data_IF_905717835141
#
_entry.id   IF_905717835141
#
_cell.length_a   1.000
_cell.length_b   1.000
_cell.length_c   1.000
_cell.angle_alpha   90.00
_cell.angle_beta   90.00
_cell.angle_gamma   90.00
#
_symmetry.space_group_name_H-M   'P 1'
#
loop_
_entity.id
_entity.type
_entity.pdbx_description
1 polymer ?
#
# COMPACT_ATOMS: atom_id res chain seq x y z
N UNK A 1 3.08 -26.59 -1.01
CA UNK A 1 2.88 -25.86 -1.98
C UNK A 1 2.84 -24.40 -2.05
N UNK A 2 1.54 -24.20 -1.07
CA UNK A 2 1.24 -22.64 -0.32
C UNK A 2 2.57 -22.29 0.09
N UNK A 3 3.44 -22.90 1.18
CA UNK A 3 4.36 -22.55 1.88
C UNK A 3 5.55 -22.55 1.69
N UNK A 4 5.78 -23.08 0.22
CA UNK A 4 7.31 -23.14 -0.42
C UNK A 4 7.93 -21.57 -0.61
N UNK A 5 7.04 -20.95 -0.83
CA UNK A 5 7.50 -19.75 -1.47
C UNK A 5 7.76 -18.85 -0.40
N UNK A 6 7.75 -18.91 0.55
CA UNK A 6 7.15 -17.87 1.89
C UNK A 6 8.95 -17.82 2.49
N UNK A 7 9.63 -19.10 2.55
CA UNK A 7 10.58 -18.56 3.46
C UNK A 7 11.88 -17.72 2.26
N UNK A 8 11.80 -17.65 0.85
CA UNK A 8 12.86 -16.78 -0.01
C UNK A 8 12.65 -15.57 -0.01
N UNK A 9 10.61 -15.70 0.19
CA UNK A 9 10.23 -14.15 0.20
C UNK A 9 10.74 -13.15 1.20
N UNK A 10 10.86 -14.39 2.38
CA UNK A 10 11.13 -14.00 4.07
C UNK A 10 12.37 -13.35 4.31
N UNK A 11 13.43 -14.37 3.36
CA UNK A 11 14.82 -13.84 3.49
C UNK A 11 14.97 -12.50 2.76
N UNK A 12 14.33 -12.49 1.26
CA UNK A 12 14.63 -10.99 0.76
C UNK A 12 14.09 -10.02 1.47
N UNK A 13 13.22 -9.80 2.24
CA UNK A 13 12.78 -8.83 3.07
C UNK A 13 13.35 -8.65 4.30
N UNK A 14 14.02 -9.76 4.37
CA UNK A 14 14.74 -9.75 6.10
C UNK A 14 14.10 -9.31 7.32
N UNK A 15 13.05 -10.80 7.03
CA UNK A 15 11.78 -11.07 7.93
C UNK A 15 11.96 -12.27 8.90
N UNK A 16 11.70 -12.53 9.89
CA UNK A 16 11.36 -13.87 10.14
C UNK A 16 9.83 -14.50 9.90
N UNK A 17 10.26 -16.03 9.61
CA UNK A 17 8.88 -16.39 8.57
C UNK A 17 7.77 -16.47 9.41
N UNK A 18 6.95 -16.05 9.51
CA UNK A 18 5.62 -15.66 9.72
C UNK A 18 4.80 -17.31 10.02
N UNK A 19 4.40 -17.50 10.84
CA UNK A 19 3.06 -18.84 10.70
C UNK A 19 2.02 -18.60 9.64
N UNK A 20 1.75 -19.40 8.73
CA UNK A 20 0.98 -19.35 7.64
C UNK A 20 -0.16 -20.12 7.74
N UNK A 21 -1.03 -20.04 7.79
CA UNK A 21 -2.90 -20.66 8.10
C UNK A 21 -3.56 -20.65 7.14
N UNK A 22 -4.16 -21.87 6.51
CA UNK A 22 -4.92 -22.08 5.80
C UNK A 22 -6.38 -22.38 6.04
N UNK A 23 -7.36 -21.21 5.83
CA UNK A 23 -8.56 -20.91 6.23
C UNK A 23 -9.64 -21.72 5.31
N UNK A 24 -10.66 -22.30 6.31
CA UNK A 24 -11.78 -22.63 5.01
C UNK A 24 -12.99 -21.79 4.71
N UNK A 25 -12.62 -20.63 3.96
CA UNK A 25 -13.85 -19.78 3.58
C UNK A 25 -13.48 -19.65 1.79
N UNK A 26 -14.94 -18.96 1.30
CA UNK A 26 -15.13 -19.65 0.18
C UNK A 26 -14.51 -17.99 -0.62
N UNK A 27 -14.79 -16.86 0.13
CA UNK A 27 -14.40 -15.21 0.15
C UNK A 27 -12.69 -15.77 -0.62
N UNK A 28 -12.30 -15.32 -1.45
CA UNK A 28 -10.81 -14.52 -2.21
C UNK A 28 -10.28 -13.64 -1.05
N UNK A 29 -9.47 -14.52 -0.25
CA UNK A 29 -8.52 -13.26 0.36
C UNK A 29 -7.40 -13.94 1.74
N UNK A 30 -6.54 -13.10 1.80
CA UNK A 30 -5.59 -13.15 2.28
C UNK A 30 -5.56 -11.90 3.55
N UNK A 31 -4.51 -12.22 4.51
CA UNK A 31 -4.35 -11.17 5.49
C UNK A 31 -3.33 -11.27 6.19
N UNK A 32 -2.31 -10.48 7.07
CA UNK A 32 -1.45 -10.47 7.75
C UNK A 32 -2.31 -9.86 9.19
N UNK A 33 -1.68 -10.60 10.64
CA UNK A 33 -2.59 -10.19 11.61
C UNK A 33 -1.34 -9.89 12.49
N UNK A 34 -1.68 -9.91 13.87
CA UNK A 34 -0.63 -9.84 14.56
C UNK A 34 0.48 -9.07 14.72
N UNK A 35 0.70 -8.40 16.18
CA UNK A 35 1.72 -7.16 16.04
C UNK A 35 3.38 -7.89 16.53
N UNK A 36 3.35 -8.87 17.20
CA UNK A 36 4.30 -9.21 18.34
C UNK A 36 4.98 -10.74 17.88
N UNK A 37 3.51 -11.31 17.17
CA UNK A 37 4.00 -12.44 16.30
C UNK A 37 3.29 -12.75 15.14
N UNK A 38 3.14 -12.05 14.21
CA UNK A 38 2.89 -11.77 12.48
C UNK A 38 2.55 -13.29 12.42
N UNK A 39 1.11 -13.14 11.96
CA UNK A 39 1.00 -14.32 11.30
C UNK A 39 0.02 -14.33 9.82
N UNK A 40 0.30 -15.14 8.88
CA UNK A 40 -0.60 -14.97 7.44
C UNK A 40 -1.67 -15.72 7.76
N UNK A 41 -2.78 -15.49 7.34
CA UNK A 41 -3.77 -16.74 6.51
C UNK A 41 -3.63 -16.75 4.80
N UNK A 42 -4.38 -17.78 4.81
CA UNK A 42 -5.06 -17.61 3.21
C UNK A 42 -6.26 -18.42 3.03
N UNK A 43 -7.21 -17.93 2.53
CA UNK A 43 -8.57 -18.74 2.22
C UNK A 43 -8.32 -19.76 1.16
N UNK A 44 -9.11 -20.69 1.31
CA UNK A 44 -9.79 -21.45 -0.37
C UNK A 44 -10.26 -21.06 -0.82
N UNK A 45 -10.36 -19.81 -0.87
CA UNK A 45 -11.56 -18.99 -2.42
C UNK A 45 -10.38 -18.17 -2.63
N UNK A 46 -9.25 -17.82 -2.00
CA UNK A 46 -8.26 -17.36 -3.02
C UNK A 46 -7.34 -18.46 -3.53
N UNK A 47 -6.91 -19.76 -3.13
CA UNK A 47 -5.98 -20.64 -3.80
C UNK A 47 -7.13 -21.07 -4.62
N UNK A 48 -8.34 -21.37 -4.99
CA UNK A 48 -8.97 -21.55 -5.72
C UNK A 48 -9.39 -20.75 -6.74
N UNK A 49 -9.30 -19.41 -6.81
CA UNK A 49 -9.42 -18.50 -7.68
C UNK A 49 -7.97 -17.93 -8.15
N UNK A 50 -7.40 -18.10 -7.84
CA UNK A 50 -5.56 -17.13 -8.13
C UNK A 50 -5.02 -18.46 -8.93
N UNK A 51 -4.33 -18.65 -10.16
CA UNK A 51 -3.27 -19.34 -10.36
C UNK A 51 -2.03 -19.77 -9.06
N UNK A 52 -1.51 -20.48 -8.99
CA UNK A 52 -0.48 -21.09 -8.40
C UNK A 52 0.76 -19.64 -8.31
N UNK A 53 1.11 -20.12 -9.98
CA UNK A 53 2.25 -18.86 -10.10
C UNK A 53 1.96 -17.49 -9.58
N UNK A 54 0.79 -16.87 -8.93
CA UNK A 54 0.33 -15.95 -8.56
C UNK A 54 0.11 -15.85 -7.00
N UNK A 55 0.32 -16.81 -6.31
CA UNK A 55 0.20 -16.77 -4.93
C UNK A 55 1.42 -16.46 -4.38
N UNK A 56 2.90 -16.43 -4.73
CA UNK A 56 4.35 -16.08 -4.07
C UNK A 56 3.48 -14.21 -4.17
N UNK A 57 3.36 -13.97 -4.85
CA UNK A 57 3.11 -12.04 -5.14
C UNK A 57 2.04 -11.77 -3.96
N UNK A 58 0.90 -12.89 -3.60
CA UNK A 58 0.32 -12.70 -2.52
C UNK A 58 0.91 -12.30 -1.17
N UNK A 59 1.62 -13.92 -1.32
CA UNK A 59 2.81 -13.91 0.00
C UNK A 59 3.36 -12.55 0.57
N UNK A 60 4.35 -12.44 -0.45
CA UNK A 60 4.92 -11.06 -1.07
C UNK A 60 4.53 -9.86 -0.37
N UNK A 61 3.21 -9.34 -1.04
CA UNK A 61 2.21 -8.62 -0.60
C UNK A 61 2.05 -8.54 1.23
N UNK A 62 1.79 -9.64 1.69
CA UNK A 62 1.70 -9.77 3.42
C UNK A 62 2.77 -9.93 4.05
N UNK A 63 3.82 -10.07 3.45
CA UNK A 63 5.13 -10.38 4.51
C UNK A 63 5.30 -8.88 4.01
N UNK A 64 5.33 -7.99 3.02
CA UNK A 64 5.38 -6.35 2.94
C UNK A 64 4.71 -5.62 4.26
N UNK A 65 3.67 -5.95 4.12
CA UNK A 65 2.67 -5.52 5.72
C UNK A 65 3.65 -5.86 6.97
N UNK A 66 4.21 -7.22 6.97
CA UNK A 66 4.98 -7.36 8.18
C UNK A 66 5.99 -6.81 8.17
N UNK A 67 7.25 -6.68 7.46
CA UNK A 67 8.11 -5.71 7.40
C UNK A 67 8.01 -4.28 7.24
N UNK A 68 7.13 -3.52 7.19
CA UNK A 68 6.91 -2.46 7.48
C UNK A 68 6.35 -1.97 9.03
N UNK A 69 5.91 -3.27 9.50
CA UNK A 69 4.78 -3.51 11.03
C UNK A 69 3.89 -2.29 11.01
N UNK A 70 2.87 -2.81 9.71
CA UNK A 70 1.96 -1.87 9.37
C UNK A 70 0.31 -2.67 10.45
N UNK A 71 0.80 -4.09 11.02
CA UNK A 71 -0.84 -4.08 11.94
C UNK A 71 -0.11 -3.35 13.27
N UNK A 72 1.23 -3.46 13.27
CA UNK A 72 1.68 -2.40 14.96
C UNK A 72 0.90 -1.54 14.89
N UNK A 73 1.69 -0.73 14.02
CA UNK A 73 0.86 0.86 14.16
C UNK A 73 -0.48 1.12 13.73
N UNK A 74 -1.05 0.25 12.97
CA UNK A 74 -2.90 0.18 12.86
C UNK A 74 -3.19 -0.32 14.31
N UNK A 75 -2.81 -1.12 15.12
CA UNK A 75 -3.28 -1.58 15.79
C UNK A 75 -3.11 -0.29 17.09
N UNK A 76 -1.83 0.63 17.34
CA UNK A 76 -1.58 2.01 18.32
C UNK A 76 -2.84 2.70 17.69
N UNK A 77 -2.64 3.37 16.24
CA UNK A 77 -3.99 4.55 16.03
C UNK A 77 -5.53 3.77 15.96
N UNK A 78 -6.05 2.26 16.40
CA UNK A 78 -7.04 2.21 16.44
C UNK A 78 -7.35 2.34 18.52
N UNK A 79 -6.38 2.10 19.00
CA UNK A 79 -6.34 2.13 20.27
C UNK A 79 -6.48 3.53 20.76
N UNK A 80 -5.79 4.72 19.91
CA UNK A 80 -5.63 5.89 20.55
C UNK A 80 -7.28 6.45 20.04
N UNK A 81 -7.91 6.31 19.26
CA UNK A 81 -9.11 6.85 18.28
C UNK A 81 -10.34 6.01 19.46
N UNK A 82 -9.87 5.32 20.37
CA UNK A 82 -11.11 4.27 20.68
C UNK A 82 -10.90 5.05 22.20
N UNK A 83 -9.47 5.10 22.44
CA UNK A 83 -9.76 6.14 23.72
C UNK A 83 -9.85 7.25 23.67
N UNK A 84 -9.96 7.99 22.78
CA UNK A 84 -10.03 9.23 22.60
C UNK A 84 -11.84 8.84 22.68
N UNK A 85 -12.29 8.56 21.94
CA UNK A 85 -14.37 8.01 21.94
C UNK A 85 -14.56 7.51 23.19
N UNK A 86 -13.96 7.04 24.32
CA UNK A 86 -14.30 6.86 25.77
C UNK A 86 -14.20 7.39 26.38
N UNK A 87 -13.17 8.55 26.59
CA UNK A 87 -13.04 9.14 27.11
C UNK A 87 -13.92 10.43 27.66
N UNK A 88 -13.35 11.37 28.80
CA UNK A 88 -14.45 12.62 28.85
C UNK A 88 -14.06 13.60 27.90
N UNK A 89 -12.78 13.56 27.22
CA UNK A 89 -12.72 14.23 25.85
C UNK A 89 -13.68 14.48 24.64
N UNK A 90 -14.56 12.93 24.68
CA UNK A 90 -15.43 12.79 23.56
C UNK A 90 -16.66 13.79 23.89
N UNK A 91 -17.26 13.79 25.03
CA UNK A 91 -18.19 15.17 25.45
C UNK A 91 -17.53 16.52 24.99
N UNK A 92 -16.34 16.74 24.59
CA UNK A 92 -16.30 18.16 24.27
C UNK A 92 -16.89 18.19 22.41
N UNK A 93 -17.40 18.95 22.43
CA UNK A 93 -17.92 19.32 20.92
C UNK A 93 -17.18 19.47 19.88
N UNK A 94 -16.41 19.92 20.10
CA UNK A 94 -14.91 20.27 19.06
C UNK A 94 -13.62 19.32 18.57
N UNK A 95 -13.59 18.13 19.75
CA UNK A 95 -12.96 17.38 19.77
C UNK A 95 -13.71 15.99 18.90
N UNK A 96 -15.24 15.93 19.24
CA UNK A 96 -16.02 15.03 18.47
C UNK A 96 -16.50 15.29 17.37
N UNK A 97 -16.32 16.79 16.65
CA UNK A 97 -16.51 16.97 15.58
C UNK A 97 -15.04 17.45 14.99
N UNK A 98 -14.58 17.67 14.90
CA UNK A 98 -13.34 18.06 14.48
C UNK A 98 -12.07 17.16 14.27
N UNK A 99 -11.58 16.77 15.79
CA UNK A 99 -10.54 16.18 16.19
C UNK A 99 -10.47 14.34 15.17
N UNK A 100 -11.82 14.05 15.79
CA UNK A 100 -11.82 12.33 15.83
C UNK A 100 -11.89 12.00 14.49
N UNK A 101 -12.66 13.08 13.29
CA UNK A 101 -12.79 12.49 11.84
C UNK A 101 -11.51 12.89 11.51
N UNK A 102 -11.15 13.91 11.48
CA UNK A 102 -9.74 14.74 11.37
C UNK A 102 -8.61 13.29 11.25
N UNK A 103 -8.65 12.52 12.65
CA UNK A 103 -7.56 11.24 13.01
C UNK A 103 -7.80 10.05 12.06
N UNK A 104 -9.26 9.59 11.70
CA UNK A 104 -9.61 9.27 11.64
C UNK A 104 -9.29 8.81 9.94
N UNK A 105 -9.44 10.34 9.17
CA UNK A 105 -8.90 10.66 7.83
C UNK A 105 -7.58 10.44 7.83
N UNK A 106 -6.93 10.50 8.56
CA UNK A 106 -5.22 10.46 8.36
C UNK A 106 -5.29 9.14 8.40
N UNK A 107 -5.22 8.28 9.31
CA UNK A 107 -5.45 7.20 9.79
C UNK A 107 -6.18 6.29 8.38
N UNK A 108 -7.31 6.42 7.69
CA UNK A 108 -7.22 5.98 6.13
C UNK A 108 -6.26 6.19 5.36
N UNK A 109 -5.87 7.33 5.30
CA UNK A 109 -4.49 7.90 4.11
C UNK A 109 -3.50 7.13 4.56
N UNK A 110 -3.34 6.52 5.65
CA UNK A 110 -2.67 5.79 6.34
C UNK A 110 -2.24 4.38 5.93
N UNK A 111 -3.47 4.23 5.86
CA UNK A 111 -3.78 2.67 5.47
C UNK A 111 -3.70 2.56 4.07
N UNK A 112 -4.29 3.62 3.20
CA UNK A 112 -3.55 3.26 1.48
C UNK A 112 -1.87 3.47 1.39
N UNK A 113 -1.54 4.15 2.35
CA UNK A 113 -0.28 4.06 1.70
C UNK A 113 0.67 2.86 1.92
N UNK A 114 -0.17 2.46 3.06
CA UNK A 114 0.40 0.48 3.48
C UNK A 114 -0.08 -0.26 2.92
N UNK A 115 -0.89 -0.13 1.76
CA UNK A 115 -1.24 -1.13 0.74
C UNK A 115 -0.54 -0.67 -0.42
N UNK A 116 0.17 0.67 -0.65
CA UNK A 116 1.65 0.98 -1.89
C UNK A 116 2.36 0.53 -1.40
N UNK A 117 3.28 0.13 -0.35
CA UNK A 117 4.45 0.13 0.20
C UNK A 117 4.36 -1.36 0.23
N UNK A 118 3.01 -2.18 0.82
CA UNK A 118 3.29 -3.92 0.35
C UNK A 118 2.88 -4.25 -0.94
N UNK A 119 2.65 -3.52 -1.97
CA UNK A 119 2.35 -4.17 -3.55
C UNK A 119 4.06 -3.57 -4.11
N UNK A 120 4.86 -2.94 -3.30
CA UNK A 120 6.00 -2.63 -3.73
C UNK A 120 7.19 -4.05 -3.09
N UNK A 121 6.51 -4.08 -1.80
CA UNK A 121 7.21 -5.33 -1.50
C UNK A 121 7.40 -6.76 -2.55
N UNK A 122 5.73 -6.84 -2.73
CA UNK A 122 5.13 -8.00 -3.87
C UNK A 122 6.14 -7.63 -5.23
N UNK A 123 6.36 -6.66 -5.38
CA UNK A 123 6.93 -6.18 -6.76
C UNK A 123 8.51 -6.79 -7.11
N UNK A 124 9.27 -6.19 -5.39
CA UNK A 124 10.73 -6.73 -5.17
C UNK A 124 10.85 -7.84 -5.04
N UNK A 125 10.00 -8.80 -4.46
CA UNK A 125 9.91 -9.93 -4.51
C UNK A 125 9.77 -11.13 -5.79
N UNK A 126 9.03 -10.29 -6.63
CA UNK A 126 8.89 -10.46 -7.85
C UNK A 126 9.54 -10.49 -9.61
N UNK A 127 10.79 -9.09 -9.02
CA UNK A 127 11.28 -8.22 -10.03
C UNK A 127 10.43 -7.78 -11.02
N UNK A 128 9.53 -7.65 -10.64
CA UNK A 128 8.74 -6.67 -11.52
C UNK A 128 7.32 -6.69 -10.81
N UNK A 129 6.32 -5.56 -11.64
CA UNK A 129 5.22 -5.30 -11.01
C UNK A 129 4.00 -6.15 -12.08
N UNK A 130 4.55 -7.01 -12.68
CA UNK A 130 3.58 -7.59 -13.69
C UNK A 130 2.48 -8.81 -12.74
N UNK A 131 3.29 -9.30 -11.69
CA UNK A 131 2.42 -10.39 -11.21
C UNK A 131 1.64 -9.63 -9.71
N UNK A 132 2.18 -9.06 -9.40
CA UNK A 132 1.18 -7.63 -8.49
C UNK A 132 -0.29 -7.11 -9.21
N UNK A 133 0.12 -6.79 -10.36
CA UNK A 133 -1.04 -6.27 -11.02
C UNK A 133 -1.79 -7.35 -11.20
N UNK A 134 -1.67 -8.49 -12.02
CA UNK A 134 -2.28 -9.46 -12.54
C UNK A 134 -3.28 -9.78 -11.11
N UNK A 135 -2.45 -10.03 -9.71
CA UNK A 135 -3.58 -10.83 -8.69
C UNK A 135 -4.47 -9.62 -8.60
N UNK A 136 -3.80 -8.35 -8.18
CA UNK A 136 -4.80 -7.02 -8.28
C UNK A 136 -6.21 -6.98 -9.41
N UNK A 137 -5.64 -7.05 -10.47
CA UNK A 137 -7.18 -7.49 -11.15
C UNK A 137 -7.49 -9.07 -10.95
N UNK A 138 -7.02 -9.46 -10.75
CA UNK A 138 -7.90 -11.12 -10.16
C UNK A 138 -9.00 -10.93 -9.03
N UNK A 139 -8.61 -10.26 -8.10
CA UNK A 139 -8.97 -10.59 -7.01
C UNK A 139 -10.02 -9.04 -6.62
N UNK A 140 -9.81 -8.44 -7.83
CA UNK A 140 -10.87 -7.53 -8.33
C UNK A 140 -12.03 -7.82 -9.15
N UNK A 141 -12.38 -9.60 -9.47
CA UNK A 141 -13.38 -9.84 -10.33
C UNK A 141 -12.83 -9.68 -12.15
N UNK A 142 -11.94 -9.12 -12.30
CA UNK A 142 -11.76 -8.73 -13.89
C UNK A 142 -10.96 -10.44 -14.31
N UNK A 143 -11.76 -10.83 -15.34
CA UNK A 143 -11.22 -12.34 -15.77
C UNK A 143 -9.95 -12.12 -16.04
N UNK A 144 -10.06 -13.48 -16.74
CA UNK A 144 -8.24 -13.91 -17.57
C UNK A 144 -8.35 -13.27 -18.68
N UNK A 145 -8.97 -12.40 -19.30
CA UNK A 145 -9.03 -11.53 -20.58
C UNK A 145 -8.91 -10.42 -20.76
N UNK A 146 -8.21 -10.31 -19.30
CA UNK A 146 -8.31 -8.61 -19.31
C UNK A 146 -6.45 -8.14 -20.01
N UNK A 147 -6.56 -7.34 -20.80
CA UNK A 147 -5.08 -6.56 -21.54
C UNK A 147 -5.00 -5.39 -20.07
N UNK A 148 -3.51 -6.34 -19.52
CA UNK A 148 -2.74 -5.15 -18.80
C UNK A 148 -2.00 -4.41 -18.84
N UNK A 149 -1.61 -4.03 -20.06
CA UNK A 149 -1.18 -3.00 -21.02
C UNK A 149 -2.03 -2.19 -21.24
N UNK A 150 -3.62 -2.49 -21.29
CA UNK A 150 -4.12 -1.56 -22.03
C UNK A 150 -4.94 -0.75 -20.68
N UNK A 151 -5.15 -1.91 -19.34
CA UNK A 151 -5.63 -1.56 -18.44
C UNK A 151 -4.75 -0.41 -17.59
N UNK A 152 -3.56 -0.76 -17.60
CA UNK A 152 -2.29 0.46 -17.43
C UNK A 152 -2.41 1.80 -18.10
N UNK A 153 -2.74 1.58 -19.27
CA UNK A 153 -3.12 2.81 -19.93
C UNK A 153 -3.85 3.68 -19.50
N UNK A 154 -5.15 2.99 -19.26
CA UNK A 154 -6.25 3.71 -18.74
C UNK A 154 -5.97 4.09 -17.24
N UNK A 155 -4.95 3.08 -16.71
CA UNK A 155 -4.99 4.02 -15.04
C UNK A 155 -4.12 5.31 -15.16
N UNK A 156 -2.91 5.28 -16.30
CA UNK A 156 -2.10 6.38 -16.46
C UNK A 156 -2.97 7.38 -16.70
N UNK A 157 -3.59 7.17 -17.75
CA UNK A 157 -4.59 8.24 -18.30
C UNK A 157 -5.63 8.97 -16.97
N UNK A 158 -5.99 7.95 -16.50
CA UNK A 158 -6.60 8.67 -15.13
C UNK A 158 -5.85 9.61 -14.07
N UNK A 159 -4.66 9.34 -13.62
CA UNK A 159 -3.49 9.72 -12.99
C UNK A 159 -3.35 11.18 -13.85
N UNK A 160 -3.15 11.05 -15.15
CA UNK A 160 -3.22 12.04 -15.77
C UNK A 160 -4.10 13.53 -15.97
N UNK A 161 -5.48 12.89 -15.76
CA UNK A 161 -6.85 13.74 -15.98
C UNK A 161 -6.85 14.57 -14.53
N UNK A 162 -6.43 13.35 -13.06
CA UNK A 162 -6.32 13.57 -11.73
C UNK A 162 -5.30 15.22 -11.41
N UNK A 163 -4.33 14.90 -12.29
CA UNK A 163 -3.03 15.85 -11.86
C UNK A 163 -3.06 16.88 -12.69
N UNK A 164 -4.26 17.26 -14.14
CA UNK A 164 -4.24 18.05 -14.64
C UNK A 164 -4.48 19.53 -14.05
N UNK A 165 -5.50 18.98 -13.00
CA UNK A 165 -6.35 20.46 -12.30
C UNK A 165 -6.36 20.30 -10.89
N UNK A 166 -6.54 21.51 -10.29
CA UNK A 166 -6.26 21.37 -8.41
C UNK A 166 -7.81 21.14 -8.72
N UNK A 167 -8.96 20.93 -9.03
CA UNK A 167 -10.50 21.04 -9.06
C UNK A 167 -10.38 19.33 -9.31
N UNK A 168 -9.94 18.56 -10.28
CA UNK A 168 -9.76 17.32 -10.14
C UNK A 168 -9.00 16.24 -9.28
N UNK A 169 -7.79 16.86 -8.77
CA UNK A 169 -7.50 16.59 -7.48
C UNK A 169 -8.50 16.43 -5.99
N UNK A 170 -8.88 17.94 -6.23
CA UNK A 170 -9.85 17.95 -5.43
C UNK A 170 -10.90 16.80 -4.97
N UNK A 171 -11.55 16.93 -6.73
CA UNK A 171 -12.42 15.47 -6.56
C UNK A 171 -11.98 14.06 -6.02
N UNK A 172 -10.77 14.02 -6.79
CA UNK A 172 -10.16 12.75 -6.42
C UNK A 172 -10.20 12.79 -4.58
N UNK A 173 -9.86 13.26 -4.02
CA UNK A 173 -9.66 13.39 -2.49
C UNK A 173 -10.58 13.49 -1.90
N UNK A 174 -12.12 14.08 -2.53
CA UNK A 174 -13.31 13.86 -2.26
C UNK A 174 -13.27 12.56 -2.43
N UNK A 175 -13.06 11.69 -3.23
CA UNK A 175 -14.11 10.62 -3.58
C UNK A 175 -13.26 9.51 -3.02
N UNK A 176 -12.49 9.40 -2.16
CA UNK A 176 -11.28 8.36 -1.76
C UNK A 176 -10.97 8.34 0.02
N UNK A 177 -11.72 9.87 -0.17
CA UNK A 177 -10.93 10.12 1.71
C UNK A 177 -11.67 9.22 2.43
N UNK A 178 -12.87 8.52 2.52
CA UNK A 178 -13.70 7.32 3.08
C UNK A 178 -13.44 5.61 2.69
N UNK A 179 -12.70 5.63 2.00
CA UNK A 179 -11.71 4.34 1.11
C UNK A 179 -10.55 4.05 2.22
N UNK A 180 -10.73 3.07 2.79
CA UNK A 180 -9.21 1.88 2.99
C UNK A 180 -8.10 1.42 2.45
N UNK A 181 -8.77 1.27 1.31
CA UNK A 181 -7.99 1.10 0.04
C UNK A 181 -7.87 1.79 -1.02
N UNK A 182 -6.54 1.98 -1.14
CA UNK A 182 -6.26 2.83 -3.08
C UNK A 182 -7.33 1.67 -3.71
N UNK A 183 -7.84 2.82 -5.06
CA UNK A 183 -8.09 2.28 -6.22
C UNK A 183 -7.34 1.12 -6.97
N UNK A 184 -7.55 0.63 -7.54
CA UNK A 184 -6.94 -0.32 -8.10
C UNK A 184 -6.00 0.17 -9.40
N UNK A 185 -7.05 1.45 -10.25
CA UNK A 185 -6.07 1.97 -10.95
C UNK A 185 -4.57 2.60 -10.70
N UNK A 186 -5.02 3.28 -9.17
CA UNK A 186 -3.45 3.84 -8.18
C UNK A 186 -2.72 2.77 -8.14
N UNK A 187 -2.87 1.65 -7.15
CA UNK A 187 -2.09 1.01 -6.66
C UNK A 187 -1.15 0.21 -8.24
N UNK A 188 -2.48 -0.18 -8.97
CA UNK A 188 -1.32 -0.87 -10.27
C UNK A 188 -0.48 0.34 -11.09
N UNK A 189 -1.16 1.61 -11.26
CA UNK A 189 0.15 2.77 -11.91
C UNK A 189 1.48 2.84 -11.07
N UNK A 190 1.08 3.29 -9.47
CA UNK A 190 1.99 3.80 -8.89
C UNK A 190 3.42 2.20 -8.55
N UNK A 191 2.58 0.84 -8.74
CA UNK A 191 3.98 -0.40 -8.62
C UNK A 191 4.34 0.19 -9.75
N UNK A 192 3.11 -0.04 -10.84
CA UNK A 192 4.27 -0.31 -12.35
C UNK A 192 5.35 1.16 -12.91
N UNK A 193 5.07 2.47 -12.29
CA UNK A 193 6.08 2.89 -12.03
C UNK A 193 6.88 2.95 -11.02
N UNK A 194 6.97 2.77 -10.68
CA UNK A 194 7.90 2.72 -8.87
C UNK A 194 9.03 1.39 -9.79
N UNK A 195 8.73 0.49 -10.33
CA UNK A 195 9.56 -0.37 -10.89
C UNK A 195 10.09 0.07 -11.65
N UNK A 196 10.27 1.07 -12.47
CA UNK A 196 10.93 1.65 -13.69
C UNK A 196 11.85 2.73 -13.04
N UNK A 197 12.11 3.02 -11.87
CA UNK A 197 13.09 3.93 -10.81
C UNK A 197 14.15 2.99 -10.48
N UNK A 198 15.12 4.39 -11.03
CA UNK A 198 16.62 3.42 -10.49
C UNK A 198 16.55 3.11 -8.75
N UNK A 199 15.78 4.09 -8.42
CA UNK A 199 16.02 2.98 -6.79
C UNK A 199 15.42 1.78 -6.29
N UNK A 200 14.05 1.19 -7.03
CA UNK A 200 13.95 -0.21 -7.64
C UNK A 200 15.29 -1.24 -8.27
N UNK A 201 15.53 -0.32 -8.96
CA UNK A 201 16.86 -1.23 -9.83
C UNK A 201 17.96 -1.17 -8.68
N UNK A 202 18.39 -0.25 -8.26
CA UNK A 202 19.40 -0.35 -6.80
C UNK A 202 19.09 -1.34 -5.80
N UNK A 203 17.81 -1.54 -5.23
CA UNK A 203 17.59 -2.41 -4.33
C UNK A 203 17.94 -3.88 -4.75
N UNK A 204 17.46 -3.92 -6.09
CA UNK A 204 17.38 -5.52 -6.15
C UNK A 204 19.08 -5.51 -6.74
N UNK A 205 19.82 -4.24 -7.31
CA UNK A 205 21.25 -5.40 -7.65
C UNK A 205 22.31 -5.57 -6.52
N UNK A 206 21.36 -4.59 -5.31
CA UNK A 206 22.48 -4.40 -3.66
C UNK A 206 22.88 -3.41 -3.32
N UNK A 207 22.77 -2.44 -4.73
CA UNK A 207 23.66 -1.24 -4.87
C UNK A 207 22.77 0.35 -3.78
N UNK A 208 21.81 -0.24 -3.54
CA UNK A 208 20.97 1.46 -3.13
C UNK A 208 21.31 1.34 -1.42
N UNK A 209 22.03 2.33 -0.78
CA UNK A 209 22.42 2.31 0.13
C UNK A 209 21.86 3.40 1.12
N UNK A 210 21.83 3.12 2.70
CA UNK A 210 20.94 3.66 3.21
C UNK A 210 21.23 5.39 3.22
N UNK A 211 22.65 6.09 2.76
CA UNK A 211 23.18 7.03 2.02
C UNK A 211 22.21 7.97 1.44
N UNK A 212 22.12 7.09 0.33
CA UNK A 212 21.59 7.53 -0.71
C UNK A 212 20.07 7.68 -0.64
N UNK A 213 19.58 7.02 0.39
CA UNK A 213 18.33 7.71 0.99
C UNK A 213 17.97 8.43 1.89
N UNK A 214 19.03 9.29 2.31
CA UNK A 214 18.81 10.19 3.00
C UNK A 214 19.61 11.27 2.39
N UNK A 215 19.95 11.25 1.23
CA UNK A 215 20.18 12.06 0.32
C UNK A 215 19.30 12.37 -0.95
N UNK A 216 18.03 11.66 -1.19
CA UNK A 216 17.19 11.51 -1.76
C UNK A 216 15.85 12.14 -0.58
N UNK A 217 15.94 12.50 0.53
CA UNK A 217 15.40 12.43 1.11
C UNK A 217 15.19 14.31 1.35
N UNK A 218 16.92 14.59 2.28
CA UNK A 218 16.47 15.99 1.88
C UNK A 218 16.88 16.79 0.77
N UNK A 219 17.06 16.22 -0.63
CA UNK A 219 16.57 16.68 -2.01
C UNK A 219 15.24 16.98 -2.12
N UNK A 220 14.03 16.26 -1.85
CA UNK A 220 12.70 16.07 -2.13
C UNK A 220 12.06 17.18 -0.91
N UNK A 221 13.07 17.33 -0.21
CA UNK A 221 12.64 18.31 1.27
C UNK A 221 12.74 20.15 0.88
N UNK A 222 14.13 19.76 -0.02
CA UNK A 222 14.92 21.01 -0.47
C UNK A 222 14.05 21.89 -1.37
N UNK A 223 13.86 20.38 -2.31
CA UNK A 223 12.54 20.98 -3.52
C UNK A 223 11.16 21.41 -3.08
N UNK A 224 10.35 20.66 -2.09
CA UNK A 224 9.39 21.36 -1.29
C UNK A 224 9.48 22.71 -0.57
N UNK A 225 10.45 23.07 0.42
CA UNK A 225 10.73 24.15 0.72
C UNK A 225 10.98 25.12 -0.32
N UNK A 226 11.45 24.87 -1.86
CA UNK A 226 11.60 26.03 -2.76
C UNK A 226 10.25 26.37 -3.45
N UNK A 227 9.55 24.61 -3.63
CA UNK A 227 8.11 25.43 -4.38
C UNK A 227 7.27 25.94 -3.45
N UNK A 228 7.64 25.87 -1.73
CA UNK A 228 6.55 26.86 -1.57
C UNK A 228 7.15 27.90 -0.68
N UNK A 229 8.43 28.93 -0.72
CA UNK A 229 8.67 30.03 -1.31
C UNK A 229 8.50 30.46 -2.36
N UNK A 230 8.51 29.81 -3.50
CA UNK A 230 7.99 30.35 -4.95
C UNK A 230 6.23 30.16 -4.76
N UNK A 231 5.81 29.87 -3.71
CA UNK A 231 3.88 30.06 -4.15
C UNK A 231 4.34 31.23 -3.04
N UNK A 232 4.50 31.21 -1.88
CA UNK A 232 4.39 32.72 -1.17
C UNK A 232 5.12 34.17 -1.85
N UNK A 233 6.02 34.46 -2.77
CA UNK A 233 6.42 35.15 -3.81
C UNK A 233 5.52 35.47 -4.49
N UNK A 234 4.84 34.49 -5.13
CA UNK A 234 4.11 34.74 -6.57
C UNK A 234 2.33 35.14 -5.65
N UNK A 235 2.40 35.19 -4.88
CA UNK A 235 0.84 35.88 -3.90
C UNK A 235 1.36 36.74 -2.72
N UNK A 236 2.07 37.62 -3.01
CA UNK A 236 2.54 39.28 -2.52
C UNK A 236 2.97 39.81 -3.84
#
# INVERSE_FOLDING_TARGET
EVYSPLLPICDQLGIEPPELYYVRDKRANAATFGSVHPCIYVTSGLVNTLPLKLLPSVLAHECGHIACKHSLYHSIAAQLVSGIDRSPLARIPAIRKFLTPTLVRALLFWDRCSELSADRAAALCGGTADKTIDVLLRLNGYGKNVNREEFLKQALDLKSFVNDSKSNKLLELMLVQDETHPRLATRAYECYEWVETEQFRGILDGTYTIEEKSRAENQTKEQEVVAAELVTEAAG
#
